data_IF_017907635399
#
_entry.id   IF_017907635399
#
_cell.length_a   1.000
_cell.length_b   1.000
_cell.length_c   1.000
_cell.angle_alpha   90.00
_cell.angle_beta   90.00
_cell.angle_gamma   90.00
#
_symmetry.space_group_name_H-M   'P 1'
#
loop_
_entity.id
_entity.type
_entity.pdbx_description
1 polymer ?
#
# COMPACT_ATOMS: atom_id res chain seq x y z
N UNK A 1 -26.33 -4.72 -7.68
CA UNK A 1 -26.04 -3.29 -8.29
C UNK A 1 -27.42 -2.39 -8.33
N UNK A 2 -27.85 -2.97 -8.52
CA UNK A 2 -29.76 -2.14 -8.48
C UNK A 2 -29.70 -1.02 -7.19
N UNK A 3 -29.72 -1.71 -5.93
CA UNK A 3 -29.60 -0.45 -4.68
C UNK A 3 -28.74 0.00 -4.76
N UNK A 4 -26.89 0.20 -5.41
CA UNK A 4 -26.41 1.12 -5.42
C UNK A 4 -26.21 2.24 -5.88
N UNK A 5 -27.17 2.00 -7.23
CA UNK A 5 -27.43 2.38 -8.12
C UNK A 5 -28.48 3.77 -7.18
N UNK A 6 -29.43 2.97 -6.90
CA UNK A 6 -30.43 4.03 -6.13
C UNK A 6 -29.82 4.86 -4.96
N UNK A 7 -29.12 4.50 -4.13
CA UNK A 7 -28.49 5.19 -2.95
C UNK A 7 -27.34 6.19 -3.66
N UNK A 8 -27.19 5.37 -4.54
CA UNK A 8 -26.09 6.91 -5.66
C UNK A 8 -26.87 8.28 -5.80
N UNK A 9 -28.50 8.07 -6.06
CA UNK A 9 -29.10 9.11 -6.31
C UNK A 9 -29.55 9.84 -5.35
N UNK A 10 -29.06 9.82 -4.18
CA UNK A 10 -29.21 10.44 -2.97
C UNK A 10 -27.62 11.90 -2.51
N UNK A 11 -26.73 11.05 -3.89
CA UNK A 11 -25.38 12.25 -4.26
C UNK A 11 -25.06 12.04 -2.45
N UNK A 12 -25.07 11.74 -1.82
CA UNK A 12 -24.63 11.89 -0.39
C UNK A 12 -23.37 10.69 -0.18
N UNK A 13 -22.39 11.34 0.18
CA UNK A 13 -20.47 10.74 0.53
C UNK A 13 -20.95 9.32 1.47
N UNK A 14 -20.13 8.32 1.17
CA UNK A 14 -19.91 7.37 2.20
C UNK A 14 -21.12 6.72 2.07
N UNK A 15 -22.31 6.76 1.76
CA UNK A 15 -23.42 5.63 1.39
C UNK A 15 -23.49 4.53 0.42
N UNK A 16 -23.76 3.32 0.53
CA UNK A 16 -23.49 2.25 0.46
C UNK A 16 -24.48 1.37 0.55
N UNK A 17 -24.26 -0.13 -0.19
CA UNK A 17 -24.93 -1.38 0.30
C UNK A 17 -24.29 -2.31 -0.17
N UNK A 18 -23.93 -3.61 0.75
CA UNK A 18 -23.27 -4.69 0.17
C UNK A 18 -23.96 -5.76 0.26
N UNK A 19 -23.96 -6.37 -0.67
CA UNK A 19 -24.68 -7.58 -0.52
C UNK A 19 -24.03 -8.42 0.53
N UNK A 20 -24.35 -9.83 0.66
CA UNK A 20 -23.89 -10.83 1.60
C UNK A 20 -22.64 -11.35 0.61
N UNK A 21 -21.86 -11.71 1.83
CA UNK A 21 -20.51 -12.35 1.50
C UNK A 21 -20.61 -13.50 0.39
N UNK A 22 -20.21 -13.14 -0.97
CA UNK A 22 -19.97 -14.30 -1.68
C UNK A 22 -18.81 -15.06 -1.51
N UNK A 23 -18.64 -16.59 -2.13
CA UNK A 23 -17.55 -17.10 -2.12
C UNK A 23 -17.47 -17.26 -3.31
N UNK A 24 -16.57 -16.14 -3.43
CA UNK A 24 -15.01 -16.00 -4.48
C UNK A 24 -14.33 -17.06 -4.27
N UNK A 25 -14.54 -17.51 -6.05
CA UNK A 25 -13.18 -18.91 -6.11
C UNK A 25 -11.66 -18.15 -5.53
N UNK A 26 -11.08 -19.04 -4.06
CA UNK A 26 -9.24 -18.37 -4.05
C UNK A 26 -8.54 -18.58 -5.06
N UNK A 27 -8.50 -17.38 -5.87
CA UNK A 27 -7.43 -17.33 -6.88
C UNK A 27 -6.35 -16.60 -6.20
N UNK A 28 -5.22 -17.90 -6.44
CA UNK A 28 -3.92 -17.22 -6.44
C UNK A 28 -2.91 -16.21 -7.13
N UNK A 29 -2.32 -15.23 -6.26
CA UNK A 29 -1.45 -14.38 -7.13
C UNK A 29 0.18 -14.98 -6.88
N UNK A 30 0.14 -14.51 -8.14
CA UNK A 30 2.00 -14.32 -8.57
C UNK A 30 2.76 -13.24 -8.51
N UNK A 31 1.78 -12.28 -8.20
CA UNK A 31 2.80 -10.89 -8.78
C UNK A 31 3.58 -10.74 -9.67
N UNK A 32 2.66 -11.26 -10.73
CA UNK A 32 3.39 -10.93 -12.32
C UNK A 32 2.95 -9.94 -12.66
N UNK A 33 2.99 -9.28 -13.46
CA UNK A 33 2.35 -8.50 -14.33
C UNK A 33 3.10 -8.49 -15.94
N UNK A 34 1.98 -9.05 -16.93
CA UNK A 34 1.79 -8.76 -17.83
C UNK A 34 2.09 -7.97 -19.37
N UNK A 35 2.68 -8.01 -20.10
CA UNK A 35 2.70 -6.98 -21.26
C UNK A 35 1.27 -6.58 -22.04
N UNK A 36 0.67 -5.83 -22.40
CA UNK A 36 -0.51 -6.26 -22.92
C UNK A 36 -0.67 -5.90 -24.08
N UNK A 37 0.31 -4.65 -24.40
CA UNK A 37 0.11 -5.12 -26.20
C UNK A 37 0.87 -6.08 -26.35
N UNK A 38 2.26 -6.84 -26.41
CA UNK A 38 2.27 -7.88 -26.47
C UNK A 38 1.08 -9.08 -26.72
N UNK A 39 0.36 -9.22 -25.41
CA UNK A 39 -0.45 -10.39 -25.36
C UNK A 39 -1.83 -10.09 -26.28
N UNK A 40 -2.09 -8.54 -26.50
CA UNK A 40 -3.37 -8.34 -27.54
C UNK A 40 -2.89 -8.42 -28.96
N UNK A 41 -1.34 -8.47 -29.83
CA UNK A 41 -0.63 -8.85 -30.26
C UNK A 41 -0.36 -10.19 -31.23
N UNK A 42 -0.23 -10.64 -30.07
CA UNK A 42 0.13 -12.24 -30.26
C UNK A 42 -0.88 -13.45 -29.45
N UNK A 43 -1.09 -12.93 -28.10
CA UNK A 43 -1.87 -13.59 -27.28
C UNK A 43 -0.91 -14.62 -26.32
N UNK A 44 0.34 -13.94 -26.16
CA UNK A 44 1.51 -14.04 -25.17
C UNK A 44 1.42 -13.64 -23.74
N UNK A 45 2.03 -14.60 -23.29
CA UNK A 45 1.91 -13.63 -21.45
C UNK A 45 3.21 -13.37 -21.28
N UNK A 46 3.74 -12.60 -21.90
CA UNK A 46 5.42 -12.19 -21.27
C UNK A 46 5.13 -11.13 -20.12
N UNK A 47 6.10 -11.26 -19.80
CA UNK A 47 6.51 -10.29 -17.87
C UNK A 47 6.85 -9.07 -18.18
N UNK A 48 6.20 -8.40 -17.90
CA UNK A 48 6.45 -6.80 -17.92
C UNK A 48 7.08 -6.59 -16.86
N UNK A 49 6.88 -6.86 -15.69
CA UNK A 49 7.22 -6.80 -14.27
C UNK A 49 6.66 -8.02 -13.57
N UNK A 50 7.94 -7.89 -12.30
CA UNK A 50 8.47 -8.97 -10.90
C UNK A 50 7.23 -7.91 -9.80
N UNK A 51 6.56 -8.16 -9.22
CA UNK A 51 6.44 -7.44 -8.09
C UNK A 51 7.31 -7.99 -6.33
N UNK A 52 8.40 -6.96 -6.24
CA UNK A 52 9.36 -7.32 -5.09
C UNK A 52 8.79 -8.39 -4.34
N UNK A 53 9.32 -9.13 -3.93
CA UNK A 53 9.01 -10.08 -2.39
C UNK A 53 7.39 -11.01 -3.17
N UNK A 54 7.12 -11.01 -4.24
CA UNK A 54 5.85 -11.87 -4.27
C UNK A 54 6.47 -13.41 -5.20
N UNK A 55 5.38 -14.16 -4.67
CA UNK A 55 6.17 -15.52 -4.79
C UNK A 55 6.82 -15.62 -6.04
N UNK A 56 6.60 -15.14 -7.35
CA UNK A 56 7.53 -15.25 -8.66
C UNK A 56 8.75 -14.92 -7.95
N UNK A 57 8.57 -13.57 -7.40
CA UNK A 57 10.13 -12.56 -6.86
C UNK A 57 10.83 -13.42 -6.31
N UNK A 58 10.50 -14.34 -5.59
CA UNK A 58 11.26 -15.68 -4.81
C UNK A 58 11.40 -16.17 -5.37
N UNK A 59 10.82 -17.09 -6.20
CA UNK A 59 11.30 -17.89 -7.01
C UNK A 59 13.16 -17.62 -7.65
N UNK A 60 13.11 -16.44 -7.79
CA UNK A 60 14.50 -15.69 -7.77
C UNK A 60 15.08 -15.61 -9.84
N UNK A 61 15.13 -16.53 -10.65
CA UNK A 61 14.61 -17.04 -11.77
C UNK A 61 14.05 -16.14 -12.88
N UNK A 62 12.96 -15.73 -12.34
CA UNK A 62 11.99 -15.14 -13.28
C UNK A 62 11.59 -13.44 -13.35
N UNK A 63 12.44 -13.27 -14.38
CA UNK A 63 12.37 -12.08 -14.87
C UNK A 63 11.61 -11.14 -15.57
N UNK A 64 11.20 -10.16 -15.78
CA UNK A 64 10.49 -9.08 -16.77
C UNK A 64 11.58 -9.72 -18.04
N UNK A 65 10.42 -9.81 -19.40
CA UNK A 65 10.92 -10.45 -20.85
C UNK A 65 10.80 -11.76 -20.83
N UNK A 66 10.99 -12.88 -19.69
CA UNK A 66 10.01 -14.26 -19.90
C UNK A 66 9.29 -14.14 -20.33
N UNK A 67 8.39 -15.46 -21.05
CA UNK A 67 6.97 -15.44 -21.08
C UNK A 67 6.37 -17.09 -20.55
N UNK A 68 4.83 -16.80 -19.83
CA UNK A 68 4.46 -17.95 -19.28
C UNK A 68 4.25 -18.75 -20.39
N UNK A 69 4.30 -19.74 -20.21
CA UNK A 69 3.78 -21.02 -21.26
C UNK A 69 3.04 -22.11 -20.97
N UNK A 70 3.13 -22.22 -19.00
CA UNK A 70 2.17 -23.38 -19.05
C UNK A 70 2.34 -23.30 -17.22
N UNK A 71 1.11 -23.85 -16.14
CA UNK A 71 0.88 -23.59 -15.22
C UNK A 71 0.54 -25.03 -14.76
N UNK A 72 1.07 -25.88 -13.82
CA UNK A 72 1.27 -27.08 -13.57
C UNK A 72 0.80 -28.23 -14.61
N UNK A 73 1.98 -27.95 -15.44
CA UNK A 73 1.74 -28.89 -16.62
C UNK A 73 0.54 -28.13 -17.93
N UNK A 74 -0.16 -27.46 -17.47
CA UNK A 74 -1.23 -27.17 -18.30
C UNK A 74 -1.07 -25.92 -19.26
N UNK A 75 -0.82 -25.72 -20.72
CA UNK A 75 -0.42 -24.75 -21.70
C UNK A 75 -0.85 -23.53 -21.39
N UNK A 76 -0.67 -22.36 -21.29
CA UNK A 76 -0.81 -20.94 -21.18
C UNK A 76 -1.31 -20.75 -22.76
N UNK A 77 -2.49 -20.27 -23.59
CA UNK A 77 -2.78 -19.87 -24.47
C UNK A 77 -3.57 -18.48 -24.44
N UNK A 78 -3.47 -17.72 -25.90
CA UNK A 78 -4.14 -16.60 -25.89
C UNK A 78 -5.63 -16.56 -25.15
N UNK A 79 -6.18 -17.66 -25.20
CA UNK A 79 -7.72 -17.98 -24.71
C UNK A 79 -7.47 -18.68 -23.66
N UNK A 80 -6.69 -19.03 -22.94
CA UNK A 80 -6.49 -19.28 -21.53
C UNK A 80 -6.71 -18.19 -20.30
N UNK A 81 -7.86 -18.45 -19.77
CA UNK A 81 -8.15 -17.94 -18.16
C UNK A 81 -7.13 -17.79 -17.05
N UNK A 82 -5.85 -17.56 -17.00
CA UNK A 82 -5.08 -17.61 -15.70
C UNK A 82 -5.99 -17.90 -14.39
N UNK A 83 -6.77 -17.23 -13.78
CA UNK A 83 -7.32 -17.02 -13.02
C UNK A 83 -8.13 -18.42 -12.64
N UNK A 84 -8.41 -19.16 -13.97
CA UNK A 84 -9.02 -20.85 -13.89
C UNK A 84 -7.95 -21.52 -13.13
N UNK A 85 -7.05 -21.39 -13.65
CA UNK A 85 -5.39 -22.09 -13.30
C UNK A 85 -4.97 -22.19 -12.43
N UNK A 86 -5.22 -20.72 -11.70
CA UNK A 86 -4.88 -20.24 -9.87
C UNK A 86 -5.63 -20.56 -9.46
N UNK A 87 -6.95 -20.86 -9.41
CA UNK A 87 -8.10 -21.23 -8.64
C UNK A 87 -7.99 -21.71 -7.71
N UNK A 88 -7.69 -21.82 -6.45
CA UNK A 88 -7.13 -22.69 -4.88
C UNK A 88 -6.18 -22.96 -4.77
N UNK A 89 -5.12 -22.57 -5.44
CA UNK A 89 -3.47 -22.49 -5.68
C UNK A 89 -3.33 -21.54 -4.52
N UNK A 90 -3.91 -20.61 -3.66
CA UNK A 90 -3.02 -20.25 -2.61
C UNK A 90 -2.43 -21.09 -1.30
N UNK A 91 -1.00 -20.59 -1.24
CA UNK A 91 -0.45 -21.57 -0.45
C UNK A 91 0.07 -22.83 -0.52
N UNK A 92 -0.40 -22.98 -2.00
CA UNK A 92 -0.18 -24.68 -3.10
C UNK A 92 1.23 -24.41 -3.34
N UNK A 93 1.92 -25.50 -3.47
CA UNK A 93 2.98 -25.32 -4.84
C UNK A 93 2.60 -25.74 -5.87
N UNK A 94 2.81 -24.88 -6.79
CA UNK A 94 2.52 -24.70 -8.02
C UNK A 94 3.24 -24.01 -9.03
N UNK A 95 4.11 -25.14 -10.11
CA UNK A 95 5.16 -25.31 -11.62
C UNK A 95 4.53 -24.43 -12.53
N UNK A 96 5.48 -23.07 -12.52
CA UNK A 96 5.28 -22.36 -13.62
C UNK A 96 6.35 -22.53 -14.09
N UNK A 97 6.16 -22.94 -16.01
CA UNK A 97 6.54 -23.33 -17.13
C UNK A 97 6.87 -21.71 -17.55
N UNK A 98 8.21 -21.75 -18.00
CA UNK A 98 8.67 -20.04 -17.98
C UNK A 98 9.43 -20.16 -19.76
N UNK A 99 9.79 -19.61 -20.59
CA UNK A 99 10.50 -19.44 -22.09
C UNK A 99 11.29 -18.04 -21.77
N UNK A 100 12.63 -18.25 -21.38
CA UNK A 100 13.34 -16.83 -21.59
C UNK A 100 14.88 -16.92 -22.28
N UNK A 101 15.18 -16.07 -22.46
CA UNK A 101 16.39 -16.06 -23.16
C UNK A 101 17.59 -17.30 -23.25
N UNK A 102 17.84 -18.02 -22.20
CA UNK A 102 18.09 -19.05 -21.97
C UNK A 102 17.76 -20.48 -22.56
N UNK A 103 16.82 -20.36 -22.87
CA UNK A 103 15.43 -21.72 -23.13
C UNK A 103 14.23 -21.73 -22.55
N UNK A 104 13.74 -22.76 -22.07
CA UNK A 104 12.24 -22.83 -21.73
C UNK A 104 13.42 -23.45 -20.49
N UNK A 105 12.54 -22.82 -18.71
CA UNK A 105 12.62 -23.86 -17.49
C UNK A 105 11.76 -23.88 -16.65
N UNK A 106 11.36 -24.57 -15.61
CA UNK A 106 10.46 -24.32 -14.51
C UNK A 106 10.65 -23.95 -13.47
N UNK A 107 9.79 -22.95 -12.56
CA UNK A 107 10.12 -21.86 -11.64
C UNK A 107 8.99 -22.70 -10.68
N UNK A 108 9.10 -22.83 -9.11
CA UNK A 108 8.02 -23.32 -8.57
C UNK A 108 7.73 -22.15 -7.35
N UNK A 109 6.70 -21.73 -7.01
CA UNK A 109 6.11 -20.48 -6.63
C UNK A 109 4.93 -21.24 -5.47
N UNK A 110 4.61 -20.40 -4.58
CA UNK A 110 3.51 -19.92 -3.83
C UNK A 110 2.83 -19.43 -3.96
N UNK A 111 1.91 -19.26 -4.67
CA UNK A 111 0.64 -17.64 -4.88
C UNK A 111 0.50 -17.45 -3.52
N UNK A 112 -0.24 -16.42 -3.29
CA UNK A 112 -0.73 -15.69 -2.06
C UNK A 112 -2.19 -15.09 -2.47
N UNK A 113 -2.78 -14.76 -1.53
CA UNK A 113 -4.33 -14.33 -1.19
C UNK A 113 -4.22 -12.75 -1.92
N UNK A 114 -5.14 -12.47 -2.91
CA UNK A 114 -5.05 -10.77 -3.39
C UNK A 114 -5.20 -9.79 -2.40
N UNK A 115 -5.19 -9.83 -0.86
CA UNK A 115 -4.74 -8.90 -0.05
C UNK A 115 -3.21 -8.85 0.08
N UNK A 116 -2.40 -9.86 -0.06
CA UNK A 116 -1.33 -9.80 0.46
C UNK A 116 -0.63 -9.30 -1.23
N UNK A 117 -1.17 -9.59 -2.17
CA UNK A 117 -0.95 -9.16 -3.51
C UNK A 117 -0.75 -7.35 -3.62
N UNK A 118 -1.72 -7.13 -3.69
CA UNK A 118 -2.05 -5.70 -2.98
C UNK A 118 -1.35 -5.14 -2.40
N UNK A 119 -1.14 -5.51 -1.05
CA UNK A 119 -0.24 -4.75 -0.02
C UNK A 119 1.47 -4.73 -0.58
N UNK A 120 1.85 -5.97 -1.14
CA UNK A 120 3.37 -6.02 -1.75
C UNK A 120 3.27 -4.80 -2.66
N UNK A 121 2.33 -4.91 -3.78
CA UNK A 121 2.16 -3.59 -4.67
C UNK A 121 2.39 -2.35 -3.80
N UNK A 122 1.49 -2.10 -2.90
CA UNK A 122 1.89 -0.85 -2.36
C UNK A 122 2.95 -0.46 -1.50
N UNK A 123 3.78 -1.99 -1.40
CA UNK A 123 4.97 -1.95 -0.92
C UNK A 123 5.89 -1.03 -1.30
N UNK A 124 5.83 -1.48 -2.39
CA UNK A 124 6.78 -1.69 -4.05
C UNK A 124 6.67 -0.60 -4.39
N UNK A 125 5.51 0.02 -4.07
CA UNK A 125 5.06 1.81 -5.08
C UNK A 125 5.11 2.84 -3.74
N UNK A 126 5.53 2.46 -2.53
CA UNK A 126 6.20 3.38 -1.56
C UNK A 126 7.37 3.11 -1.33
N UNK A 127 8.43 1.91 -1.79
CA UNK A 127 9.87 2.13 -1.68
C UNK A 127 10.07 2.83 -3.28
N UNK A 128 9.65 2.66 -4.03
CA UNK A 128 9.94 3.96 -4.99
C UNK A 128 9.44 5.25 -5.20
N UNK A 129 8.79 5.35 -4.16
CA UNK A 129 8.49 6.98 -3.77
C UNK A 129 9.45 7.21 -2.95
N UNK A 130 9.91 6.90 -2.02
CA UNK A 130 11.42 6.55 -1.12
C UNK A 130 12.17 7.15 -2.38
N UNK A 131 12.60 5.96 -2.76
CA UNK A 131 13.92 5.81 -3.92
C UNK A 131 13.85 7.54 -4.74
N UNK A 132 12.81 7.64 -5.14
CA UNK A 132 12.58 9.21 -5.96
C UNK A 132 12.91 10.15 -4.90
N UNK A 133 12.48 10.51 -3.87
CA UNK A 133 12.09 11.88 -2.93
C UNK A 133 13.91 11.68 -2.69
N UNK A 134 14.82 10.52 -2.23
CA UNK A 134 15.90 10.25 -1.96
C UNK A 134 16.89 10.71 -3.12
N UNK A 135 16.36 10.22 -4.30
CA UNK A 135 17.51 10.87 -4.94
C UNK A 135 17.34 12.29 -5.68
N UNK A 136 16.09 13.13 -5.90
CA UNK A 136 16.27 14.27 -5.90
C UNK A 136 16.33 15.44 -4.94
N UNK A 137 16.16 14.82 -3.64
CA UNK A 137 16.75 15.79 -2.16
C UNK A 137 18.13 15.21 -2.14
N UNK A 138 19.13 14.28 -3.01
CA UNK A 138 20.59 13.95 -3.06
C UNK A 138 20.50 13.48 -1.49
N UNK A 139 19.70 12.42 -1.01
CA UNK A 139 19.84 11.58 0.16
C UNK A 139 19.38 12.35 1.31
N UNK A 140 19.18 13.89 1.25
CA UNK A 140 18.63 14.49 2.49
C UNK A 140 16.95 14.46 3.02
N UNK A 141 16.28 13.79 2.29
CA UNK A 141 14.74 14.20 2.67
C UNK A 141 14.31 12.13 2.71
N UNK A 142 13.75 12.04 3.66
CA UNK A 142 13.28 10.96 4.36
C UNK A 142 11.43 11.05 3.32
N UNK A 143 11.16 9.84 2.97
CA UNK A 143 9.97 9.50 3.02
C UNK A 143 9.09 8.38 3.37
N UNK A 144 7.29 9.13 3.73
CA UNK A 144 6.52 7.79 4.66
C UNK A 144 5.49 8.39 3.77
N UNK A 145 4.37 7.24 3.83
CA UNK A 145 2.93 7.63 2.79
C UNK A 145 2.58 6.63 3.96
N UNK A 146 0.90 7.16 4.24
CA UNK A 146 0.18 6.44 4.66
C UNK A 146 -1.23 6.24 4.14
N UNK A 147 -1.48 4.96 3.48
CA UNK A 147 -2.67 3.95 2.71
C UNK A 147 -4.06 4.41 3.48
N UNK A 148 -4.12 4.52 4.34
CA UNK A 148 -5.53 4.53 5.60
C UNK A 148 -5.31 5.29 6.40
N UNK A 149 -6.05 5.44 7.38
CA UNK A 149 -5.93 5.66 8.58
C UNK A 149 -6.55 4.81 9.93
N UNK A 150 -6.20 3.89 9.38
CA UNK A 150 -6.30 2.22 10.23
C UNK A 150 -5.00 2.17 11.01
N UNK A 151 -5.05 1.40 12.17
CA UNK A 151 -4.35 1.46 13.31
C UNK A 151 -3.33 0.84 12.89
N UNK A 152 -2.96 -0.34 11.83
CA UNK A 152 -1.74 -0.51 11.33
C UNK A 152 -1.07 -0.06 9.98
N UNK A 153 -1.89 1.19 9.72
CA UNK A 153 -1.14 2.18 9.24
C UNK A 153 -0.40 3.32 9.88
N UNK A 154 -0.83 3.42 11.31
CA UNK A 154 -0.74 4.55 12.57
C UNK A 154 0.77 4.06 12.33
N UNK A 155 0.72 2.28 12.80
CA UNK A 155 1.81 1.68 13.64
C UNK A 155 3.08 1.64 12.41
N UNK A 156 2.77 1.31 11.16
CA UNK A 156 3.78 1.61 10.07
C UNK A 156 4.26 2.95 10.15
N UNK A 157 3.15 4.31 10.08
CA UNK A 157 3.83 5.36 9.87
C UNK A 157 4.89 5.60 11.09
N UNK A 158 4.83 5.05 12.38
CA UNK A 158 5.28 5.46 13.56
C UNK A 158 6.84 4.62 13.08
N UNK A 159 7.10 2.92 12.62
CA UNK A 159 7.98 2.46 12.37
C UNK A 159 8.90 2.99 10.76
N UNK A 160 8.09 3.68 9.91
CA UNK A 160 8.72 4.48 8.97
C UNK A 160 9.66 5.46 9.49
N UNK A 161 8.71 6.19 10.09
CA UNK A 161 9.63 7.48 10.86
C UNK A 161 10.44 7.41 11.21
N UNK A 162 10.68 6.42 12.21
CA UNK A 162 12.32 6.00 12.61
C UNK A 162 12.92 5.27 11.65
N UNK A 163 12.96 5.29 10.81
CA UNK A 163 13.63 4.38 9.81
C UNK A 163 14.15 5.48 9.41
N UNK A 164 13.48 6.51 8.77
CA UNK A 164 13.73 7.56 7.76
C UNK A 164 13.74 9.10 8.41
N UNK A 165 14.29 8.98 9.64
CA UNK A 165 14.72 9.64 10.53
C UNK A 165 15.99 9.64 10.58
N UNK A 166 16.56 8.76 10.06
CA UNK A 166 18.05 8.54 10.42
C UNK A 166 19.12 9.42 9.12
N UNK A 167 19.99 10.34 9.79
CA UNK A 167 20.70 11.04 8.46
C UNK A 167 20.12 12.03 7.89
N UNK A 168 18.85 12.12 8.30
CA UNK A 168 18.63 12.99 7.15
C UNK A 168 17.84 14.30 7.65
N UNK A 169 17.34 15.80 6.68
CA UNK A 169 17.37 16.87 7.00
C UNK A 169 15.71 17.59 6.77
N UNK A 170 15.11 16.63 6.55
CA UNK A 170 13.59 16.57 6.58
C UNK A 170 12.76 15.53 6.28
N UNK A 171 11.70 15.12 6.67
CA UNK A 171 10.96 13.89 5.57
C UNK A 171 9.31 14.93 5.08
N UNK A 172 9.32 13.94 4.18
CA UNK A 172 7.90 14.04 3.30
C UNK A 172 7.18 12.89 4.03
N UNK A 173 5.87 13.69 4.41
CA UNK A 173 4.72 12.59 4.81
C UNK A 173 3.65 12.69 3.64
N UNK A 174 3.48 11.89 3.08
CA UNK A 174 2.40 11.42 1.74
C UNK A 174 1.14 10.76 2.77
N UNK A 175 0.06 11.87 2.17
CA UNK A 175 -1.12 10.68 2.41
C UNK A 175 -2.22 11.02 1.48
N UNK A 176 -1.65 11.30 -0.20
CA UNK A 176 -2.48 10.78 -1.15
C UNK A 176 -2.86 9.51 -0.93
N UNK A 177 -4.55 9.84 -1.57
CA UNK A 177 -5.39 8.19 -1.87
C UNK A 177 -5.12 7.58 -0.59
N UNK A 178 -5.34 8.32 0.03
CA UNK A 178 -5.65 7.83 1.48
C UNK A 178 -7.37 7.73 2.09
N UNK A 179 -7.66 6.87 2.44
CA UNK A 179 -9.36 6.71 2.39
C UNK A 179 -9.91 6.61 3.35
N UNK A 180 -8.75 7.49 4.53
CA UNK A 180 -9.34 8.17 5.71
C UNK A 180 -9.92 6.42 6.83
N UNK A 181 -10.15 6.70 7.97
CA UNK A 181 -9.64 6.21 9.00
C UNK A 181 -10.42 6.71 10.52
N UNK A 182 -9.72 6.26 11.25
CA UNK A 182 -9.77 6.62 12.79
C UNK A 182 -8.96 7.27 13.79
N UNK A 183 -7.20 7.51 13.16
CA UNK A 183 -6.20 7.57 13.52
C UNK A 183 -5.40 9.18 13.42
N UNK A 184 -6.21 9.89 13.00
CA UNK A 184 -5.62 11.67 13.03
C UNK A 184 -5.24 12.33 14.36
N UNK A 185 -5.74 11.82 15.18
CA UNK A 185 -5.39 12.28 16.66
C UNK A 185 -4.22 11.95 16.79
N UNK A 186 -3.51 10.30 17.05
CA UNK A 186 -2.80 9.57 17.19
C UNK A 186 -1.66 10.06 15.96
N UNK A 187 -1.89 9.85 14.98
CA UNK A 187 -0.56 10.18 13.80
C UNK A 187 -0.38 12.13 14.00
N UNK A 188 -1.05 12.93 14.59
CA UNK A 188 -0.77 14.55 14.94
C UNK A 188 0.23 14.34 15.90
N UNK A 189 -0.33 13.41 17.07
CA UNK A 189 0.34 13.50 18.20
C UNK A 189 1.85 12.61 17.94
N UNK A 190 2.30 11.78 16.95
CA UNK A 190 3.46 11.43 16.82
C UNK A 190 4.27 12.47 16.20
N UNK A 191 3.56 13.45 15.51
CA UNK A 191 4.08 14.39 14.46
C UNK A 191 4.42 15.83 15.34
N UNK A 192 3.52 15.56 16.06
CA UNK A 192 3.58 16.77 17.35
C UNK A 192 4.39 16.58 18.19
N UNK A 193 5.34 15.52 18.73
CA UNK A 193 6.19 15.25 19.74
C UNK A 193 7.39 16.32 19.73
N UNK A 194 7.81 16.08 20.49
CA UNK A 194 8.76 17.73 20.50
C UNK A 194 10.14 17.01 21.80
N UNK A 195 11.06 17.32 21.84
CA UNK A 195 12.47 16.71 22.56
C UNK A 195 11.96 17.75 23.93
N UNK A 196 11.87 17.50 25.20
CA UNK A 196 12.21 18.09 26.43
C UNK A 196 13.12 17.96 27.02
N UNK A 197 14.12 16.98 27.12
CA UNK A 197 14.99 16.92 28.41
C UNK A 197 16.06 16.09 27.15
N UNK A 198 17.28 16.13 27.87
CA UNK A 198 18.68 15.79 27.43
C UNK A 198 18.90 14.64 28.09
N UNK A 199 19.45 13.59 28.24
CA UNK A 199 19.60 12.37 29.32
C UNK A 199 21.11 11.95 28.43
N UNK A 200 22.36 11.90 29.85
CA UNK A 200 23.07 11.53 29.34
C UNK A 200 24.02 10.12 30.67
N UNK A 201 24.15 9.41 30.10
CA UNK A 201 24.42 8.40 31.06
C UNK A 201 26.41 8.82 31.06
N UNK A 202 26.99 8.29 32.14
CA UNK A 202 27.90 8.06 32.16
C UNK A 202 29.19 7.00 31.29
N UNK A 203 29.74 7.67 30.47
CA UNK A 203 30.66 6.91 29.06
C UNK A 203 29.54 7.00 28.09
N UNK A 204 28.04 6.87 27.87
CA UNK A 204 27.59 7.05 26.66
C UNK A 204 27.18 8.49 26.22
N UNK A 205 26.70 8.59 25.01
CA UNK A 205 26.42 9.84 24.37
C UNK A 205 25.17 10.33 24.94
N UNK A 206 24.97 11.39 24.45
CA UNK A 206 23.22 12.24 24.78
C UNK A 206 22.48 11.91 23.81
N UNK A 207 21.22 11.60 24.53
CA UNK A 207 20.25 11.33 23.68
C UNK A 207 18.74 11.34 24.64
N UNK A 208 17.69 12.55 23.87
CA UNK A 208 16.61 12.69 24.36
C UNK A 208 16.28 11.36 25.18
N UNK A 209 15.24 12.25 26.02
CA UNK A 209 14.36 11.11 27.30
C UNK A 209 12.96 10.55 26.32
N UNK A 210 12.68 11.65 25.49
CA UNK A 210 11.77 10.33 23.96
C UNK A 210 12.25 9.21 23.94
N UNK A 211 13.56 9.27 23.19
CA UNK A 211 14.64 8.12 22.43
C UNK A 211 14.06 7.57 23.23
N UNK A 212 15.01 7.65 24.48
CA UNK A 212 15.07 6.26 25.70
C UNK A 212 13.78 5.39 26.53
N UNK A 213 13.16 6.19 26.69
CA UNK A 213 11.60 6.29 26.82
C UNK A 213 10.55 5.35 25.57
N UNK A 214 11.05 5.31 24.59
CA UNK A 214 10.38 4.60 23.26
C UNK A 214 9.09 5.02 22.65
N UNK A 215 9.64 6.77 23.11
CA UNK A 215 8.22 7.28 22.49
C UNK A 215 9.16 8.44 21.45
N UNK A 216 10.11 8.31 20.55
CA UNK A 216 10.48 9.22 19.70
C UNK A 216 10.00 10.41 19.44
N UNK A 217 10.58 11.77 19.27
CA UNK A 217 10.25 12.88 18.45
C UNK A 217 10.88 12.08 17.24
N UNK A 218 9.77 13.01 16.03
CA UNK A 218 10.83 12.69 14.95
C UNK A 218 11.99 13.68 15.02
N UNK A 219 11.86 15.04 15.35
CA UNK A 219 13.08 15.88 15.55
C UNK A 219 13.65 16.76 14.29
N UNK A 220 12.75 16.50 13.38
CA UNK A 220 13.00 17.11 11.94
C UNK A 220 11.59 17.39 11.23
N UNK A 221 11.77 18.65 10.37
CA UNK A 221 11.02 19.64 9.73
C UNK A 221 10.28 18.56 9.18
N UNK A 222 8.67 18.72 8.76
CA UNK A 222 8.06 17.79 7.46
C UNK A 222 7.17 18.60 6.48
N UNK A 223 6.49 18.46 5.62
CA UNK A 223 5.95 18.56 4.44
C UNK A 223 4.90 17.53 4.48
N UNK A 224 3.58 18.27 4.35
CA UNK A 224 2.12 16.94 4.39
C UNK A 224 1.77 17.59 2.51
N UNK A 225 1.76 16.10 2.28
CA UNK A 225 1.45 15.84 0.85
C UNK A 225 0.09 15.31 0.86
N UNK A 226 -0.88 16.19 -0.42
CA UNK A 226 -2.38 16.04 -0.07
C UNK A 226 -2.44 15.75 -1.71
N UNK A 227 -4.00 14.80 -2.03
CA UNK A 227 -4.51 15.09 -3.45
C UNK A 227 -6.13 15.08 -2.61
N UNK A 228 -6.50 15.17 -4.04
CA UNK A 228 -8.19 15.38 -3.89
C UNK A 228 -8.66 13.59 -3.38
N UNK A 229 -7.88 12.71 -3.16
CA UNK A 229 -8.19 11.50 -3.37
C UNK A 229 -7.42 11.08 -1.38
N UNK A 230 -7.28 12.10 -0.68
CA UNK A 230 -6.99 12.25 0.78
C UNK A 230 -8.13 12.38 1.36
N UNK A 231 -8.83 11.27 2.03
CA UNK A 231 -10.83 11.71 2.09
C UNK A 231 -10.76 11.43 3.79
N UNK A 232 -11.65 11.92 3.95
CA UNK A 232 -12.63 11.47 5.18
C UNK A 232 -11.47 12.22 6.19
N UNK A 233 -10.99 10.74 7.42
CA UNK A 233 -10.04 10.67 8.39
C UNK A 233 -8.26 11.45 7.88
N UNK A 234 -8.13 11.46 7.01
CA UNK A 234 -7.10 11.97 6.29
C UNK A 234 -7.39 13.47 5.85
N UNK A 235 -8.36 13.84 5.50
CA UNK A 235 -9.07 15.32 5.73
C UNK A 235 -8.68 15.89 6.83
N UNK A 236 -9.43 15.29 8.01
CA UNK A 236 -9.41 15.58 9.23
C UNK A 236 -7.32 16.18 9.86
N UNK A 237 -6.82 14.76 9.50
CA UNK A 237 -5.43 15.04 9.89
C UNK A 237 -4.62 16.34 9.14
N UNK A 238 -4.85 16.13 7.64
CA UNK A 238 -4.55 17.66 6.89
C UNK A 238 -5.08 18.68 7.66
N UNK A 239 -6.20 18.78 8.49
CA UNK A 239 -6.32 19.94 8.44
C UNK A 239 -5.51 20.26 10.02
N UNK A 240 -5.31 19.14 11.14
CA UNK A 240 -4.96 19.16 12.01
C UNK A 240 -3.54 19.19 11.94
N UNK A 241 -2.85 19.33 11.35
CA UNK A 241 -1.72 18.94 10.70
C UNK A 241 -1.31 20.57 10.42
N UNK A 242 -2.12 21.63 9.71
CA UNK A 242 -2.14 22.59 9.50
C UNK A 242 -1.95 23.62 10.50
N UNK A 243 -3.61 23.74 11.19
CA UNK A 243 -3.66 23.95 12.72
C UNK A 243 -2.81 24.36 13.72
N UNK A 244 -1.68 22.76 14.12
CA UNK A 244 -0.97 22.72 14.49
C UNK A 244 0.36 23.45 14.25
N UNK A 245 0.51 23.65 13.06
CA UNK A 245 1.86 24.07 12.42
C UNK A 245 3.03 23.25 12.45
N UNK A 246 2.85 21.83 12.11
CA UNK A 246 3.34 20.83 12.00
C UNK A 246 4.13 21.19 10.52
N UNK A 247 4.38 21.86 9.80
CA UNK A 247 4.59 22.31 8.57
C UNK A 247 3.77 23.08 7.44
N UNK A 248 4.62 22.59 6.18
CA UNK A 248 3.78 22.94 5.19
C UNK A 248 2.92 21.95 4.38
N UNK A 249 1.56 22.34 4.35
CA UNK A 249 0.83 21.25 2.81
C UNK A 249 1.09 21.81 1.84
N UNK A 250 1.25 21.12 0.63
CA UNK A 250 1.41 21.07 -0.23
C UNK A 250 0.42 19.74 -1.46
N UNK A 251 0.66 20.11 -2.34
CA UNK A 251 -0.42 19.16 -3.73
C UNK A 251 -1.94 19.76 -3.85
N UNK A 252 -2.59 18.93 -3.89
CA UNK A 252 -4.14 19.43 -4.32
C UNK A 252 -5.04 19.34 -3.36
N UNK A 253 -6.42 20.13 -3.23
CA UNK A 253 -7.15 20.36 -1.81
C UNK A 253 -7.59 19.10 -2.23
N UNK A 254 -8.12 18.60 -0.82
CA UNK A 254 -8.86 17.16 -0.86
C UNK A 254 -10.74 17.51 -1.11
N UNK A 255 -11.12 16.35 -0.90
CA UNK A 255 -12.53 16.78 -1.61
C UNK A 255 -13.73 16.77 -0.53
N UNK A 256 -13.38 17.31 0.67
CA UNK A 256 -14.52 17.88 1.79
C UNK A 256 -15.37 17.00 2.08
N UNK A 257 -15.16 15.33 2.19
CA UNK A 257 -15.94 14.55 2.43
C UNK A 257 -15.66 13.69 3.94
N UNK A 258 -15.64 15.04 4.93
CA UNK A 258 -15.78 14.44 6.10
C UNK A 258 -16.77 14.67 7.01
N UNK A 259 -17.47 13.17 6.99
CA UNK A 259 -18.45 12.58 7.65
C UNK A 259 -18.49 11.43 8.38
N UNK A 260 -19.28 11.03 9.40
CA UNK A 260 -19.15 9.62 10.64
C UNK A 260 -20.49 9.36 9.84
N UNK A 261 -19.84 7.47 9.61
CA UNK A 261 -20.75 6.53 8.77
C UNK A 261 -20.83 5.47 10.23
N UNK A 262 -21.87 4.73 9.86
CA UNK A 262 -22.13 3.38 10.53
C UNK A 262 -22.76 2.74 9.69
N UNK A 263 -22.67 1.26 9.70
CA UNK A 263 -23.38 -0.16 9.02
C UNK A 263 -24.69 -0.64 9.76
N UNK A 264 -25.33 -0.74 9.08
CA UNK A 264 -26.71 -1.54 9.61
C UNK A 264 -26.60 -2.91 8.98
N UNK A 265 -26.31 -3.80 10.05
CA UNK A 265 -26.60 -4.89 9.09
C UNK A 265 -27.80 -5.66 8.92
N UNK A 266 -28.29 -6.59 7.83
CA UNK A 266 -29.63 -6.94 7.52
C UNK A 266 -29.71 -8.19 7.83
N UNK A 267 -30.79 -9.02 7.76
CA UNK A 267 -31.00 -10.59 8.41
C UNK A 267 -30.18 -11.45 7.22
N UNK A 268 -30.01 -11.22 5.95
CA UNK A 268 -29.68 -12.06 4.74
C UNK A 268 -27.99 -11.56 4.76
N UNK A 269 -27.25 -10.73 5.34
CA UNK A 269 -25.83 -10.39 5.93
C UNK A 269 -25.68 -9.01 4.36
N UNK A 270 -26.57 -8.83 4.11
CA UNK A 270 -26.17 -7.62 3.51
C UNK A 270 -26.10 -5.90 4.61
N UNK A 271 -25.06 -5.43 4.28
CA UNK A 271 -25.08 -3.80 5.05
C UNK A 271 -25.17 -3.13 4.27
N UNK A 272 -26.03 -1.95 5.43
CA UNK A 272 -25.98 -0.56 4.52
C UNK A 272 -25.77 0.60 5.33
N UNK A 273 -24.49 1.11 4.81
CA UNK A 273 -24.11 1.95 5.52
C UNK A 273 -24.36 3.57 5.17
#
# INVERSE_FOLDING_TARGET
>A
RTMQLMIGELNASHSGANGPPSQQPYTGRLGLYFDRGIYEKTGNLQIASVVPLSAASLASRIKPGDRLTAVDGKPVTAGTNLDELLSYKINKQTVLTLSGPGGTYQASVLPVNAGTDKQLLYRAWVEDRRAYVSKISAGKLGYVHMIDMGSGSLDQLAADLDAENTAKEGVVVDVRNNNGGFVNAYALDILSRRPYLTMQGRGQPATSARTQLGQRSLELPTVLVTNQMSLSDAEDFTEGYRAMKLGKVVGEPTAGWIIYTSNVGLIDGTTVR
#
